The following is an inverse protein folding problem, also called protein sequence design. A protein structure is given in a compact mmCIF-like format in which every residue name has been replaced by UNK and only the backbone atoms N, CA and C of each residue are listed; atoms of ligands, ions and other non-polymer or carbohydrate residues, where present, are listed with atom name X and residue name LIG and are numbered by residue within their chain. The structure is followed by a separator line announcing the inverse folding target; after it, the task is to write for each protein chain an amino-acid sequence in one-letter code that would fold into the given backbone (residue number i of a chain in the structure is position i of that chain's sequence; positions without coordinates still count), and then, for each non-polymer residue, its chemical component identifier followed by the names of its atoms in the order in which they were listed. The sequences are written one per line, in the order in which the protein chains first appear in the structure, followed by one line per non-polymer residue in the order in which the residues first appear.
data_IF_749325386237
#
_entry.id   IF_749325386237
#
_cell.length_a   1.000
_cell.length_b   1.000
_cell.length_c   1.000
_cell.angle_alpha   90.00
_cell.angle_beta   90.00
_cell.angle_gamma   90.00
#
_symmetry.space_group_name_H-M   'P 1'
#
loop_
_entity.id
_entity.type
_entity.pdbx_description
1 polymer ?
#
# COMPACT_ATOMS: atom_id res chain seq x y z
N UNK A 1 -8.90 8.83 15.94
CA UNK A 1 -7.70 7.78 15.08
C UNK A 1 -8.16 6.27 15.25
N UNK A 2 -7.90 5.61 13.96
CA UNK A 2 -8.34 4.31 13.87
C UNK A 2 -7.53 3.51 14.03
N UNK A 3 -7.20 2.28 14.70
CA UNK A 3 -6.59 1.22 15.52
C UNK A 3 -7.03 -0.34 14.32
N UNK A 4 -5.95 -0.49 13.19
CA UNK A 4 -6.31 -1.91 12.98
C UNK A 4 -5.21 -2.84 13.19
N UNK A 5 -4.42 -2.96 14.24
CA UNK A 5 -3.68 -3.53 14.54
C UNK A 5 -3.82 -5.01 15.77
N UNK A 6 -5.27 -4.60 15.98
CA UNK A 6 -6.09 -5.56 17.13
C UNK A 6 -6.72 -6.80 16.06
N UNK A 7 -7.48 -6.23 15.47
CA UNK A 7 -8.42 -6.93 14.16
C UNK A 7 -7.67 -7.55 12.88
N UNK A 8 -7.71 -6.71 12.17
CA UNK A 8 -7.48 -6.76 10.92
C UNK A 8 -5.82 -6.84 10.47
N UNK A 9 -5.47 -8.29 11.26
CA UNK A 9 -4.16 -8.94 10.87
C UNK A 9 -4.00 -10.28 10.14
N UNK A 10 -4.96 -10.42 9.01
CA UNK A 10 -4.87 -11.65 8.44
C UNK A 10 -4.31 -11.72 7.38
N UNK A 11 -3.61 -12.72 6.67
CA UNK A 11 -3.52 -13.10 5.18
C UNK A 11 -4.60 -13.52 4.42
N UNK A 12 -4.91 -13.23 3.44
CA UNK A 12 -6.62 -13.05 3.38
C UNK A 12 -5.96 -13.62 1.93
N UNK A 13 -5.32 -13.73 1.46
CA UNK A 13 -5.30 -14.51 -0.48
C UNK A 13 -3.70 -14.30 -0.88
N UNK A 14 -3.46 -15.69 -1.63
CA UNK A 14 -1.70 -15.95 -1.61
C UNK A 14 -1.68 -16.12 -3.18
N UNK A 15 -1.31 -15.81 -3.98
CA UNK A 15 -1.19 -16.24 -5.51
C UNK A 15 0.91 -16.48 -5.55
N UNK A 16 1.30 -18.06 -5.51
CA UNK A 16 2.43 -18.19 -5.48
C UNK A 16 3.03 -17.92 -7.02
N UNK A 17 2.19 -17.82 -7.95
CA UNK A 17 2.65 -17.77 -9.37
C UNK A 17 3.15 -16.11 -10.17
N UNK A 18 2.27 -15.49 -9.33
CA UNK A 18 2.18 -14.29 -9.24
C UNK A 18 3.24 -13.33 -7.95
N UNK A 19 3.47 -14.20 -7.29
CA UNK A 19 4.46 -13.63 -6.01
C UNK A 19 3.27 -12.26 -5.50
N UNK A 20 2.29 -12.72 -5.22
CA UNK A 20 1.49 -11.94 -5.03
C UNK A 20 0.41 -12.66 -3.48
N UNK A 21 0.57 -11.61 -2.46
CA UNK A 21 -0.06 -11.97 -1.30
C UNK A 21 -0.93 -10.42 -1.03
N UNK A 22 -2.51 -11.18 -0.67
CA UNK A 22 -3.52 -10.01 -0.01
C UNK A 22 -3.66 -10.18 1.62
N UNK A 23 -3.37 -8.94 2.04
CA UNK A 23 -2.90 -8.85 3.43
C UNK A 23 -3.63 -7.60 4.06
N UNK A 24 -4.73 -8.05 5.41
CA UNK A 24 -5.38 -6.98 6.07
C UNK A 24 -4.15 -5.35 6.48
N UNK A 25 -4.71 -4.53 7.00
CA UNK A 25 -3.65 -3.66 7.12
C UNK A 25 -2.84 -3.75 8.19
N UNK A 26 -3.11 -4.18 9.53
CA UNK A 26 -2.94 -4.47 10.47
C UNK A 26 -1.61 -5.45 10.92
N UNK A 27 -1.47 -5.88 9.37
CA UNK A 27 -0.43 -7.11 9.23
C UNK A 27 1.25 -6.25 9.54
N UNK A 28 1.56 -6.73 10.65
CA UNK A 28 3.43 -6.58 10.69
C UNK A 28 3.89 -7.00 10.14
N UNK A 29 5.21 -6.27 9.48
CA UNK A 29 5.88 -6.92 8.08
C UNK A 29 6.87 -8.01 8.27
N UNK A 30 7.06 -8.18 9.90
CA UNK A 30 8.13 -8.96 10.00
C UNK A 30 7.34 -10.42 10.04
N UNK A 31 6.09 -10.10 10.56
CA UNK A 31 4.89 -11.39 10.62
C UNK A 31 4.45 -11.56 8.96
N UNK A 32 4.62 -11.05 8.19
CA UNK A 32 4.18 -11.10 6.88
C UNK A 32 5.62 -12.11 6.41
N UNK A 33 6.91 -11.21 6.85
CA UNK A 33 8.45 -12.21 6.31
C UNK A 33 8.62 -13.40 6.91
N UNK A 34 7.86 -13.54 7.65
CA UNK A 34 8.09 -14.96 8.78
C UNK A 34 6.85 -16.29 7.85
N UNK A 35 5.66 -15.52 7.25
CA UNK A 35 4.77 -16.12 7.05
C UNK A 35 5.25 -16.37 5.53
N UNK A 36 5.95 -15.41 4.65
CA UNK A 36 6.57 -15.98 3.09
C UNK A 36 7.89 -16.60 3.40
N UNK A 37 8.13 -16.93 4.29
CA UNK A 37 9.65 -17.63 4.17
C UNK A 37 9.32 -19.05 3.50
N UNK A 38 8.50 -19.88 4.01
CA UNK A 38 8.51 -21.53 3.55
C UNK A 38 8.18 -21.45 2.23
N UNK A 39 7.53 -20.22 1.63
CA UNK A 39 7.17 -20.23 -0.22
C UNK A 39 8.37 -19.76 -0.51
N UNK A 40 9.66 -19.74 -0.05
CA UNK A 40 10.97 -18.88 -0.56
C UNK A 40 10.58 -17.00 -1.16
N UNK A 41 9.78 -16.50 -0.47
CA UNK A 41 9.34 -15.36 -1.06
C UNK A 41 9.64 -14.40 0.86
N UNK A 42 9.80 -13.23 0.58
CA UNK A 42 9.68 -11.92 1.06
C UNK A 42 9.26 -10.58 0.61
N UNK A 43 8.92 -9.79 1.75
CA UNK A 43 8.42 -8.31 1.36
C UNK A 43 9.65 -7.80 1.12
N UNK A 44 10.16 -6.82 -0.07
CA UNK A 44 11.32 -6.44 -0.03
C UNK A 44 11.37 -4.84 0.92
N UNK A 45 10.34 -3.90 1.19
CA UNK A 45 10.26 -3.09 1.50
C UNK A 45 10.35 -2.94 3.16
N UNK A 46 11.83 -2.63 3.25
CA UNK A 46 12.99 -2.73 4.75
C UNK A 46 12.96 -1.62 5.39
N UNK A 47 11.99 -1.56 6.65
CA UNK A 47 11.80 -0.67 7.52
C UNK A 47 12.68 -1.17 8.85
N UNK A 48 13.39 0.05 9.34
CA UNK A 48 13.97 -0.48 10.66
C UNK A 48 12.99 -0.76 11.83
N UNK A 49 11.58 0.04 11.70
CA UNK A 49 10.10 -0.91 12.60
C UNK A 49 9.88 -1.89 12.33
N UNK A 50 10.26 -2.78 11.14
CA UNK A 50 10.04 -3.77 11.20
C UNK A 50 9.10 -5.02 12.12
N UNK A 51 9.46 -5.09 13.21
CA UNK A 51 8.71 -5.98 14.41
C UNK A 51 7.57 -5.01 14.49
N UNK A 52 7.63 -3.85 14.72
CA UNK A 52 5.96 -3.31 14.96
C UNK A 52 5.52 -2.03 13.81
N UNK A 53 5.88 -1.95 12.54
CA UNK A 53 5.26 -1.72 11.79
C UNK A 53 3.88 -1.98 10.71
N UNK A 54 2.95 -1.79 10.56
CA UNK A 54 1.61 -2.35 10.04
C UNK A 54 1.60 -2.40 8.30
N UNK A 55 1.70 -2.90 7.58
CA UNK A 55 1.31 -2.83 5.63
C UNK A 55 0.69 -1.74 5.70
N UNK A 56 -0.57 -1.39 6.11
CA UNK A 56 -1.52 -0.43 5.87
C UNK A 56 -0.69 0.74 6.33
N UNK A 57 0.10 0.93 7.57
CA UNK A 57 0.34 2.14 7.70
C UNK A 57 2.04 2.31 6.92
N UNK A 58 2.55 1.25 6.35
CA UNK A 58 4.20 1.41 5.41
C UNK A 58 2.80 2.35 4.16
N UNK A 59 1.72 1.50 3.70
CA UNK A 59 1.30 2.13 2.48
C UNK A 59 1.05 3.55 2.59
N UNK A 60 0.56 3.63 3.53
CA UNK A 60 -0.53 5.55 3.69
C UNK A 60 1.03 6.17 3.84
N UNK A 61 2.59 5.95 4.42
CA UNK A 61 3.44 6.83 4.31
C UNK A 61 4.40 6.31 3.03
N UNK A 62 4.55 5.56 2.08
CA UNK A 62 4.78 4.85 0.94
C UNK A 62 6.19 4.72 1.80
N UNK A 63 6.53 3.81 2.76
CA UNK A 63 7.47 3.52 3.53
C UNK A 63 8.76 2.75 2.87
N UNK A 64 9.63 3.13 3.13
CA UNK A 64 11.06 3.02 2.42
C UNK A 64 12.19 2.14 3.57
N UNK A 65 12.85 2.29 2.88
CA UNK A 65 14.11 1.51 3.73
C UNK A 65 15.53 1.14 2.59
N UNK A 66 16.76 0.55 3.81
CA UNK A 66 17.96 0.42 2.97
C UNK A 66 18.20 0.34 1.71
N UNK A 67 17.18 -0.85 1.41
CA UNK A 67 17.30 -1.90 -0.15
C UNK A 67 16.53 -1.20 -1.01
N UNK A 68 15.66 0.09 -0.69
CA UNK A 68 15.05 0.61 -1.99
C UNK A 68 15.25 1.43 -2.65
N UNK A 69 16.99 1.36 -3.09
CA UNK A 69 17.89 1.73 -4.17
C UNK A 69 17.64 0.47 -5.06
N UNK A 70 17.42 -0.64 -4.64
CA UNK A 70 16.93 -1.99 -5.80
C UNK A 70 15.77 -2.77 -5.72
N UNK A 71 14.86 -2.31 -4.37
CA UNK A 71 13.87 -3.05 -4.67
C UNK A 71 12.10 -1.93 -4.94
N UNK A 72 12.47 -0.51 -4.80
CA UNK A 72 11.62 0.82 -4.61
C UNK A 72 11.12 0.67 -3.19
N UNK A 73 10.00 1.48 -2.98
CA UNK A 73 9.18 1.86 -2.05
C UNK A 73 7.89 1.27 -2.17
N UNK A 74 7.04 1.26 -0.71
CA UNK A 74 6.20 0.91 -0.66
C UNK A 74 5.19 0.97 -2.39
N UNK A 75 5.09 2.29 -3.12
CA UNK A 75 4.21 2.26 -3.95
C UNK A 75 4.36 1.52 -5.60
N UNK A 76 6.06 0.94 -5.41
CA UNK A 76 6.43 0.28 -6.37
C UNK A 76 5.87 -1.63 -5.97
N UNK A 77 5.43 -1.79 -4.40
CA UNK A 77 5.17 -3.11 -4.31
C UNK A 77 4.37 -3.80 -4.06
N UNK A 78 3.21 -2.37 -3.95
CA UNK A 78 1.63 -2.88 -3.77
C UNK A 78 1.10 -2.69 -5.33
N UNK A 79 0.13 -3.99 -5.55
CA UNK A 79 -0.66 -4.08 -6.91
C UNK A 79 -2.11 -3.06 -7.08
N UNK A 80 -2.29 -3.42 -5.34
CA UNK A 80 -3.82 -2.67 -5.31
C UNK A 80 -3.76 -2.36 -3.79
N UNK A 81 -5.07 -1.37 -3.32
CA UNK A 81 -5.15 -1.38 -1.61
C UNK A 81 -6.49 -0.96 -1.91
N UNK A 82 -7.67 -1.67 -1.55
CA UNK A 82 -8.86 -1.66 -1.18
C UNK A 82 -8.79 -0.85 0.18
N UNK A 83 -9.60 0.67 -0.33
CA UNK A 83 -10.06 1.43 0.76
C UNK A 83 -11.27 1.49 1.24
N UNK A 84 -11.08 2.50 2.31
CA UNK A 84 -12.10 3.05 2.99
C UNK A 84 -12.73 4.54 2.88
N UNK A 85 -12.97 5.83 2.26
CA UNK A 85 -12.79 6.70 2.11
C UNK A 85 -13.53 7.53 3.61
N UNK A 86 -13.12 8.43 3.75
CA UNK A 86 -13.71 9.46 5.24
C UNK A 86 -15.15 9.75 4.98
N UNK A 87 -15.84 9.74 3.63
CA UNK A 87 -17.63 9.75 3.37
C UNK A 87 -18.12 8.24 3.38
N UNK A 88 -16.96 7.07 3.61
CA UNK A 88 -17.94 5.75 3.61
C UNK A 88 -17.54 4.99 2.85
N UNK A 89 -17.27 5.84 1.48
CA UNK A 89 -17.32 5.14 0.03
C UNK A 89 -15.68 3.77 0.08
N UNK A 90 -16.47 2.39 -0.47
CA UNK A 90 -15.57 1.72 -0.74
C UNK A 90 -14.88 1.96 -2.09
N UNK A 91 -13.37 2.19 -1.95
CA UNK A 91 -12.28 1.96 -3.47
C UNK A 91 -11.30 1.27 -3.45
N UNK A 92 -11.37 1.37 -4.74
CA UNK A 92 -9.90 0.30 -4.92
C UNK A 92 -8.86 1.40 -5.86
N UNK A 93 -7.86 1.48 -4.60
CA UNK A 93 -6.78 1.98 -6.05
C UNK A 93 -5.61 1.18 -6.46
N UNK A 94 -5.14 1.17 -7.92
CA UNK A 94 -4.24 -0.23 -8.12
C UNK A 94 -4.65 0.14 -9.46
N UNK A 95 -4.18 -0.96 -10.46
CA UNK A 95 -3.63 -0.58 -12.26
C UNK A 95 -5.40 -0.84 -12.68
N UNK A 96 -6.05 0.46 -12.31
CA UNK A 96 -7.18 0.74 -12.90
C UNK A 96 -6.85 1.39 -14.47
N UNK A 97 -7.68 1.32 -15.21
CA UNK A 97 -7.46 2.56 -16.28
C UNK A 97 -8.18 3.75 -15.81
N UNK A 98 -8.02 5.01 -15.98
CA UNK A 98 -8.46 6.15 -15.80
C UNK A 98 -10.12 6.03 -16.25
N UNK A 99 -10.81 5.28 -17.14
CA UNK A 99 -12.08 4.94 -17.44
C UNK A 99 -12.55 4.34 -16.22
N UNK A 100 -11.77 3.62 -16.02
CA UNK A 100 -12.78 2.50 -14.88
C UNK A 100 -12.82 2.87 -13.55
N UNK A 101 -12.02 4.22 -13.35
CA UNK A 101 -12.32 4.63 -12.13
C UNK A 101 -13.79 4.66 -11.29
N UNK A 102 -13.82 5.20 -10.31
CA UNK A 102 -15.23 5.41 -9.96
C UNK A 102 -15.45 6.99 -9.65
N UNK A 103 -16.24 7.98 -9.93
CA UNK A 103 -16.14 9.29 -9.87
C UNK A 103 -15.81 10.43 -9.11
N UNK A 104 -16.18 9.20 -7.96
CA UNK A 104 -14.91 10.33 -6.48
C UNK A 104 -13.19 9.68 -6.62
N UNK A 105 -12.98 8.72 -7.18
CA UNK A 105 -11.31 8.61 -7.13
C UNK A 105 -10.96 8.95 -8.44
N UNK A 106 -11.91 9.92 -9.38
CA UNK A 106 -11.55 10.35 -10.41
C UNK A 106 -11.34 12.09 -10.18
N UNK A 107 -12.64 12.48 -9.27
CA UNK A 107 -12.52 13.83 -8.64
C UNK A 107 -11.26 14.24 -7.73
N UNK A 108 -11.11 13.36 -7.41
CA UNK A 108 -9.70 12.88 -6.53
C UNK A 108 -8.57 13.07 -6.85
N UNK A 109 -8.56 12.68 -8.50
CA UNK A 109 -7.15 12.35 -9.15
C UNK A 109 -7.01 13.97 -9.91
N UNK A 110 -8.28 14.07 -10.64
CA UNK A 110 -8.17 15.38 -11.47
C UNK A 110 -7.46 16.99 -10.04
N UNK A 111 -8.40 16.67 -8.56
CA UNK A 111 -7.93 17.96 -8.03
C UNK A 111 -6.57 17.62 -7.69
N UNK A 112 -5.79 16.36 -7.40
CA UNK A 112 -4.31 16.42 -6.91
C UNK A 112 -3.37 16.94 -7.97
N UNK A 113 -3.74 16.30 -9.39
CA UNK A 113 -3.54 16.65 -10.78
C UNK A 113 -3.51 18.70 -10.99
N UNK A 114 -4.43 19.17 -10.45
CA UNK A 114 -4.68 20.62 -10.47
C UNK A 114 -3.90 20.67 -9.48
N UNK A 115 -3.66 20.71 -8.57
CA UNK A 115 -3.02 21.31 -7.18
C UNK A 115 -1.46 20.85 -7.56
N UNK A 116 -0.45 19.91 -8.34
CA UNK A 116 0.74 19.88 -8.91
C UNK A 116 0.81 20.35 -9.79
N UNK A 117 0.05 21.02 -10.23
CA UNK A 117 -0.18 21.50 -11.61
C UNK A 117 -0.09 23.17 -11.14
N UNK A 118 -0.52 23.14 -10.38
CA UNK A 118 -0.88 25.19 -9.75
C UNK A 118 0.65 25.41 -8.86
N UNK A 119 1.00 24.09 -8.60
CA UNK A 119 2.58 24.39 -7.48
C UNK A 119 3.32 23.28 -8.25
N UNK A 120 4.10 23.68 -9.07
CA UNK A 120 4.60 23.16 -10.10
C UNK A 120 6.30 23.97 -9.74
N UNK A 121 6.34 24.93 -9.18
CA UNK A 121 7.15 25.98 -9.25
C UNK A 121 8.03 25.71 -7.99
N UNK A 122 6.84 25.39 -7.09
CA UNK A 122 7.67 25.17 -5.91
C UNK A 122 7.70 23.65 -5.15
N UNK A 123 7.18 22.37 -6.22
CA UNK A 123 7.89 20.99 -6.26
C UNK A 123 8.95 20.33 -7.02
N UNK A 124 9.52 21.71 -7.97
CA UNK A 124 10.56 21.47 -8.85
C UNK A 124 12.03 22.07 -8.28
#
# INVERSE_FOLDING_TARGET
MIDCSKYLREVVGFDKNKAQVTVQPGVVLDQLNAWLKPHGLWYPVDVSTSAQCTLGGMAGNNSCGSRSIRYGNMVHNVASIDALLANGERVRFGAARPEDMPPSVRAIADKVAELAFAERDEIE
#
